data_IF_131857460743
#
_entry.id   IF_131857460743
#
_cell.length_a   1.000
_cell.length_b   1.000
_cell.length_c   1.000
_cell.angle_alpha   90.00
_cell.angle_beta   90.00
_cell.angle_gamma   90.00
#
_symmetry.space_group_name_H-M   'P 1'
#
loop_
_entity.id
_entity.type
_entity.pdbx_description
1 polymer ?
#
# COMPACT_ATOMS: atom_id res chain seq x y z
N UNK A 1 -6.28 19.32 -11.06
CA UNK A 1 -6.02 18.36 -10.01
C UNK A 1 -5.93 17.22 -10.20
N UNK A 2 -6.78 16.30 -10.49
CA UNK A 2 -6.67 14.90 -10.86
C UNK A 2 -5.06 14.42 -11.52
N UNK A 3 -4.71 14.81 -13.10
CA UNK A 3 -3.17 14.51 -13.24
C UNK A 3 -2.14 14.23 -12.29
N UNK A 4 -2.41 15.47 -11.32
CA UNK A 4 -1.40 15.77 -10.93
C UNK A 4 -0.77 14.94 -9.42
N UNK A 5 -2.12 14.26 -9.20
CA UNK A 5 -1.84 13.23 -7.52
C UNK A 5 -1.71 12.03 -8.28
N UNK A 6 -1.79 11.45 -9.51
CA UNK A 6 -1.79 10.15 -10.02
C UNK A 6 -0.34 9.54 -10.71
N UNK A 7 0.57 11.25 -10.63
CA UNK A 7 1.46 10.91 -11.35
C UNK A 7 2.47 11.21 -10.06
N UNK A 8 1.96 11.74 -8.70
CA UNK A 8 2.92 11.74 -7.86
C UNK A 8 2.99 10.78 -7.22
N UNK A 9 1.67 9.99 -6.59
CA UNK A 9 1.46 9.09 -6.39
C UNK A 9 2.70 7.75 -6.68
N UNK A 10 2.43 7.29 -7.95
CA UNK A 10 3.04 6.05 -8.65
C UNK A 10 4.32 6.70 -8.87
N UNK A 11 5.02 7.66 -8.80
CA UNK A 11 6.31 7.88 -9.38
C UNK A 11 7.04 8.01 -7.87
N UNK A 12 6.56 8.60 -6.68
CA UNK A 12 7.20 8.86 -5.39
C UNK A 12 6.82 7.60 -4.89
N UNK A 13 5.85 6.36 -4.60
CA UNK A 13 6.59 5.26 -4.28
C UNK A 13 7.08 4.36 -4.38
N UNK A 14 7.51 4.23 -6.38
CA UNK A 14 8.23 3.66 -6.69
C UNK A 14 9.85 4.50 -6.67
N UNK A 15 9.92 5.85 -6.47
CA UNK A 15 11.40 6.24 -5.74
C UNK A 15 12.12 6.26 -4.67
N UNK A 16 10.91 5.99 -3.71
CA UNK A 16 11.24 5.33 -2.13
C UNK A 16 11.46 3.82 -2.40
N UNK A 17 11.13 3.19 -2.80
CA UNK A 17 11.32 1.70 -2.95
C UNK A 17 12.41 1.26 -3.62
N UNK A 18 12.73 1.66 -4.62
CA UNK A 18 14.31 1.36 -5.14
C UNK A 18 15.38 2.47 -4.60
N UNK A 19 15.36 3.39 -3.12
CA UNK A 19 16.30 3.94 -2.55
C UNK A 19 16.58 3.17 -1.73
N UNK A 20 15.83 2.66 -0.78
CA UNK A 20 16.34 1.83 0.28
C UNK A 20 16.71 -0.07 0.32
N UNK A 21 15.95 -0.61 -1.40
CA UNK A 21 16.30 -1.48 -1.36
C UNK A 21 17.75 -1.49 -2.38
N UNK A 22 18.09 -0.39 -3.12
CA UNK A 22 19.22 -0.38 -3.35
C UNK A 22 20.78 -0.11 -2.49
N UNK A 23 20.60 0.47 -1.73
CA UNK A 23 21.68 0.68 -0.80
C UNK A 23 21.95 0.02 0.07
N UNK A 24 20.98 -0.80 0.23
CA UNK A 24 21.39 -1.76 1.48
C UNK A 24 21.94 -2.95 0.96
N UNK A 25 22.38 -2.85 0.01
CA UNK A 25 22.72 -4.06 -1.22
C UNK A 25 24.34 -3.99 -1.28
N UNK A 26 25.14 -3.35 -0.23
CA UNK A 26 26.07 -3.77 -0.21
C UNK A 26 27.03 -4.59 1.19
N UNK A 27 26.03 -5.55 1.73
CA UNK A 27 26.40 -6.70 2.65
C UNK A 27 25.94 -8.07 1.72
N UNK A 28 26.54 -9.03 1.49
CA UNK A 28 26.66 -10.22 1.20
C UNK A 28 25.33 -10.69 1.02
N UNK A 29 24.71 -11.48 -0.11
CA UNK A 29 24.06 -11.14 -0.46
C UNK A 29 23.07 -12.62 0.37
N UNK A 30 22.27 -12.54 1.24
CA UNK A 30 21.33 -13.58 1.83
C UNK A 30 20.60 -13.60 0.45
N UNK A 31 20.15 -15.37 0.70
CA UNK A 31 19.31 -15.60 -0.29
C UNK A 31 17.95 -14.92 -0.32
N UNK A 32 17.90 -14.10 -1.43
CA UNK A 32 16.41 -13.24 -1.54
C UNK A 32 15.30 -14.10 -1.49
N UNK A 33 14.19 -13.41 -1.24
CA UNK A 33 12.92 -13.68 -0.55
C UNK A 33 11.67 -13.78 -1.71
N UNK A 34 11.12 -14.38 -2.02
CA UNK A 34 9.43 -13.94 -2.64
C UNK A 34 8.24 -13.36 -1.99
N UNK A 35 8.55 -12.33 -2.97
CA UNK A 35 7.14 -10.86 -1.94
C UNK A 35 6.23 -12.40 -1.67
N UNK A 36 5.65 -12.96 -2.73
CA UNK A 36 4.54 -13.34 -2.52
C UNK A 36 4.34 -14.59 -1.61
N UNK A 37 5.66 -15.26 -1.22
CA UNK A 37 5.99 -16.52 -0.27
C UNK A 37 5.87 -15.51 1.13
N UNK A 38 6.11 -14.76 1.25
CA UNK A 38 6.26 -13.37 2.82
C UNK A 38 5.16 -13.02 3.07
N UNK A 39 4.34 -12.88 1.57
CA UNK A 39 2.63 -12.26 2.17
C UNK A 39 1.52 -12.89 1.85
N UNK A 40 1.89 -14.28 1.71
CA UNK A 40 1.36 -15.43 2.44
C UNK A 40 1.01 -16.02 3.75
N UNK A 41 2.85 -15.78 4.19
CA UNK A 41 2.95 -16.18 5.78
C UNK A 41 1.87 -14.90 6.44
N UNK A 42 1.92 -13.74 6.17
CA UNK A 42 1.13 -12.41 6.98
C UNK A 42 -0.16 -12.35 6.75
N UNK A 43 -0.92 -12.87 5.69
CA UNK A 43 -1.94 -12.58 5.66
C UNK A 43 -2.41 -13.96 4.77
N UNK A 44 -2.37 -14.71 4.84
CA UNK A 44 -3.08 -15.95 4.38
C UNK A 44 -4.55 -15.79 3.32
N UNK A 45 -5.57 -15.27 4.42
CA UNK A 45 -6.64 -15.50 3.80
C UNK A 45 -7.34 -14.61 3.29
N UNK A 46 -6.52 -13.41 3.26
CA UNK A 46 -6.58 -12.23 2.45
C UNK A 46 -6.04 -12.50 1.13
N UNK A 47 -5.32 -12.84 0.78
CA UNK A 47 -4.49 -13.26 -0.41
C UNK A 47 -4.95 -13.70 -0.98
N UNK A 48 -5.49 -15.21 -0.64
CA UNK A 48 -6.27 -16.02 -1.79
C UNK A 48 -7.56 -15.55 -2.35
N UNK A 49 -8.14 -14.08 -1.82
CA UNK A 49 -9.35 -13.89 -2.00
C UNK A 49 -8.91 -12.73 -2.97
N UNK A 50 -7.81 -12.34 -3.00
CA UNK A 50 -7.29 -10.79 -4.27
C UNK A 50 -7.16 -11.96 -5.28
N UNK A 51 -6.72 -13.36 -5.40
CA UNK A 51 -6.06 -13.69 -6.53
C UNK A 51 -7.25 -14.42 -7.08
N UNK A 52 -8.28 -14.64 -6.50
CA UNK A 52 -9.82 -15.00 -7.42
C UNK A 52 -10.34 -14.40 -8.10
N UNK A 53 -9.26 -13.20 -8.41
CA UNK A 53 -10.19 -11.41 -9.07
C UNK A 53 -8.91 -10.85 -9.92
N UNK A 54 -7.93 -11.58 -9.58
CA UNK A 54 -6.55 -10.81 -10.15
C UNK A 54 -4.91 -11.97 -10.20
N UNK A 55 -5.54 -12.88 -11.42
CA UNK A 55 -3.98 -13.30 -11.63
C UNK A 55 -3.11 -12.85 -11.66
N UNK A 56 -3.19 -11.52 -12.59
CA UNK A 56 -2.21 -11.13 -13.51
C UNK A 56 -1.39 -10.16 -11.96
N UNK A 57 -1.46 -10.05 -11.08
CA UNK A 57 -1.52 -9.43 -9.60
C UNK A 57 -0.14 -10.52 -8.48
N UNK A 58 -0.57 -11.61 -8.86
CA UNK A 58 -0.18 -12.94 -8.09
C UNK A 58 1.26 -12.79 -8.69
N UNK A 59 1.78 -13.07 -10.25
CA UNK A 59 2.52 -13.19 -11.22
C UNK A 59 3.42 -11.86 -10.95
N UNK A 60 2.67 -10.75 -10.63
CA UNK A 60 3.90 -9.40 -10.24
C UNK A 60 4.44 -9.48 -8.94
N UNK A 61 3.26 -10.31 -7.86
CA UNK A 61 4.46 -10.52 -6.95
C UNK A 61 5.14 -11.36 -6.62
N UNK A 62 4.98 -13.01 -7.67
CA UNK A 62 6.46 -13.87 -7.46
C UNK A 62 7.63 -13.35 -8.53
N UNK A 63 7.17 -12.37 -9.19
CA UNK A 63 8.38 -11.65 -9.73
C UNK A 63 9.52 -10.48 -9.12
N UNK A 64 8.61 -10.30 -7.90
CA UNK A 64 9.24 -9.30 -7.51
C UNK A 64 10.06 -10.33 -5.79
N UNK A 65 11.40 -9.63 -5.61
CA UNK A 65 12.50 -9.68 -4.62
C UNK A 65 12.60 -9.27 -3.60
N UNK A 66 12.28 -10.08 -2.08
CA UNK A 66 12.53 -8.79 -1.11
C UNK A 66 14.13 -9.49 -0.69
N UNK A 67 14.72 -8.35 -0.57
CA UNK A 67 16.56 -8.54 -0.31
C UNK A 67 16.22 -9.08 0.99
N UNK A 68 17.37 -9.68 1.62
CA UNK A 68 17.92 -10.40 2.82
C UNK A 68 18.96 -9.50 3.38
N UNK A 69 18.97 -8.64 4.39
CA UNK A 69 20.15 -7.47 5.20
C UNK A 69 20.50 -8.74 6.89
N UNK A 70 22.24 -9.40 6.04
CA UNK A 70 21.67 -9.88 7.20
C UNK A 70 22.30 -9.23 8.97
N UNK A 71 22.61 -8.32 8.98
CA UNK A 71 22.88 -7.62 10.22
C UNK A 71 21.25 -7.49 10.74
N UNK A 72 20.27 -6.68 10.32
CA UNK A 72 19.10 -7.00 11.30
C UNK A 72 18.01 -8.33 11.45
N UNK A 73 17.42 -8.14 12.50
CA UNK A 73 16.57 -9.36 13.38
C UNK A 73 15.76 -9.61 12.47
N UNK A 74 15.76 -11.09 12.16
CA UNK A 74 13.81 -11.66 11.54
C UNK A 74 13.05 -10.62 11.60
N UNK A 75 12.50 -10.10 12.63
CA UNK A 75 11.63 -9.46 13.21
C UNK A 75 11.75 -7.62 12.34
N UNK A 76 12.86 -7.07 12.43
CA UNK A 76 13.24 -6.07 11.58
C UNK A 76 12.89 -6.45 10.28
N UNK A 77 13.08 -7.41 9.55
CA UNK A 77 13.00 -7.77 8.47
C UNK A 77 11.24 -7.98 8.03
N UNK A 78 10.87 -8.66 8.97
CA UNK A 78 9.46 -8.93 8.53
C UNK A 78 8.59 -7.84 8.53
N UNK A 79 8.80 -6.45 9.53
CA UNK A 79 8.56 -5.15 9.36
C UNK A 79 8.56 -4.66 7.99
N UNK A 80 10.02 -4.49 7.53
CA UNK A 80 10.52 -4.29 6.62
C UNK A 80 9.85 -5.32 5.30
N UNK A 81 9.36 -5.97 5.05
CA UNK A 81 8.71 -6.58 4.32
C UNK A 81 7.66 -6.23 4.03
N UNK A 82 6.54 -6.49 5.20
CA UNK A 82 5.17 -5.79 5.50
C UNK A 82 5.21 -4.48 5.06
N UNK A 83 6.22 -3.49 5.07
CA UNK A 83 6.38 -2.17 4.44
C UNK A 83 6.44 -2.50 2.93
N UNK A 84 7.03 -3.04 2.21
CA UNK A 84 7.29 -3.07 0.96
C UNK A 84 5.95 -3.75 0.33
N UNK A 85 5.32 -4.55 1.09
CA UNK A 85 4.68 -5.61 0.47
C UNK A 85 2.72 -4.72 0.10
N UNK A 86 3.09 -3.99 1.31
CA UNK A 86 2.01 -3.26 1.72
C UNK A 86 1.86 -1.70 0.69
N UNK A 87 2.65 -1.51 0.88
CA UNK A 87 3.00 -0.41 -0.24
C UNK A 87 2.86 -0.35 -1.75
N UNK A 88 2.94 -1.98 -2.19
CA UNK A 88 2.93 -2.50 -3.73
C UNK A 88 1.42 -2.12 -3.50
N UNK A 89 0.75 -2.78 -2.80
CA UNK A 89 -0.99 -3.53 -2.60
C UNK A 89 -1.95 -2.63 -2.40
N UNK A 90 -1.33 -1.09 -1.39
CA UNK A 90 -1.98 0.17 -1.61
C UNK A 90 -1.90 0.75 -2.80
N UNK A 91 -0.73 1.00 -3.60
CA UNK A 91 -0.60 1.53 -4.81
C UNK A 91 -1.58 0.94 -5.60
N UNK A 92 -1.35 -0.20 -5.55
CA UNK A 92 -2.68 -1.38 -6.54
C UNK A 92 -4.54 -0.53 -6.14
N UNK A 93 -4.55 -0.63 -4.90
CA UNK A 93 -5.76 -0.59 -4.65
C UNK A 93 -6.44 1.33 -4.84
N UNK A 94 -5.28 1.84 -4.23
CA UNK A 94 -5.51 3.34 -5.01
C UNK A 94 -5.86 3.35 -6.07
N UNK A 95 -4.87 2.86 -7.42
CA UNK A 95 -5.51 2.58 -8.71
C UNK A 95 -6.98 2.25 -9.06
N UNK A 96 -7.30 1.05 -8.31
CA UNK A 96 -8.55 0.37 -9.28
C UNK A 96 -9.90 1.03 -7.97
N UNK A 97 -9.67 1.58 -6.95
CA UNK A 97 -10.54 2.39 -6.37
C UNK A 97 -10.63 3.63 -6.86
N UNK A 98 -9.57 4.85 -7.44
CA UNK A 98 -9.90 5.88 -8.42
C UNK A 98 -10.55 5.47 -9.71
N UNK A 99 -10.41 4.00 -10.76
CA UNK A 99 -11.42 3.72 -11.84
C UNK A 99 -13.03 3.24 -11.04
N UNK A 100 -12.67 3.11 -10.20
CA UNK A 100 -14.21 2.50 -9.65
C UNK A 100 -15.18 4.21 -9.00
N UNK A 101 -14.38 4.69 -8.62
CA UNK A 101 -15.18 6.27 -8.26
C UNK A 101 -15.26 6.92 -9.44
N UNK A 102 -14.02 7.02 -10.40
CA UNK A 102 -14.68 7.47 -11.93
C UNK A 102 -15.98 6.94 -12.15
N UNK A 103 -16.21 5.62 -12.05
CA UNK A 103 -17.31 4.72 -12.95
C UNK A 103 -18.30 5.29 -12.49
N UNK A 104 -18.52 5.43 -11.21
CA UNK A 104 -19.42 5.53 -10.20
C UNK A 104 -20.11 7.01 -10.70
N UNK A 105 -18.97 8.05 -10.51
CA UNK A 105 -19.37 9.20 -10.77
C UNK A 105 -20.14 9.73 -12.47
N UNK A 106 -19.76 8.88 -13.42
CA UNK A 106 -20.38 9.50 -14.77
C UNK A 106 -20.96 7.90 -15.27
N UNK A 107 -21.63 7.32 -14.24
CA UNK A 107 -22.70 6.36 -14.50
C UNK A 107 -22.58 5.26 -15.07
N UNK A 108 -21.24 4.91 -15.20
CA UNK A 108 -20.48 4.03 -16.30
C UNK A 108 -21.25 2.40 -14.95
N UNK A 109 -21.25 1.58 -16.37
CA UNK A 109 -21.89 0.01 -15.91
C UNK A 109 -20.24 -0.53 -15.04
N UNK A 110 -20.40 -1.16 -13.29
CA UNK A 110 -19.86 -1.44 -12.63
C UNK A 110 -19.93 -3.15 -12.66
N UNK A 111 -19.31 -3.83 -12.81
CA UNK A 111 -19.54 -5.03 -12.67
C UNK A 111 -19.55 -5.86 -11.35
N UNK A 112 -19.96 -6.72 -10.93
CA UNK A 112 -20.17 -6.93 -9.21
C UNK A 112 -18.72 -7.63 -9.05
N UNK A 113 -17.76 -8.01 -9.89
CA UNK A 113 -16.59 -8.57 -10.04
C UNK A 113 -15.59 -7.24 -9.10
N UNK A 114 -15.77 -5.69 -10.28
CA UNK A 114 -14.91 -4.90 -9.82
C UNK A 114 -15.01 -4.51 -8.59
N UNK A 115 -15.98 -4.57 -7.81
CA UNK A 115 -16.55 -3.89 -6.38
C UNK A 115 -15.88 -5.27 -5.08
N UNK A 116 -16.24 -6.25 -6.05
CA UNK A 116 -15.42 -7.69 -4.95
C UNK A 116 -13.84 -7.75 -5.16
N UNK A 117 -13.75 -7.68 -5.99
CA UNK A 117 -11.98 -7.30 -6.07
C UNK A 117 -11.44 -5.85 -5.33
N UNK A 118 -12.25 -4.85 -5.51
CA UNK A 118 -11.55 -3.51 -4.62
C UNK A 118 -12.21 -4.22 -2.92
N UNK A 119 -13.23 -4.63 -2.73
CA UNK A 119 -12.61 -5.18 -1.41
C UNK A 119 -11.90 -6.08 -0.43
N UNK A 120 -11.99 -7.02 -1.58
CA UNK A 120 -10.77 -8.04 -1.39
C UNK A 120 -9.30 -7.06 -0.92
N UNK A 121 -8.86 -6.29 -1.80
CA UNK A 121 -7.65 -5.74 -1.99
C UNK A 121 -7.73 -4.50 -0.41
N UNK A 122 -8.86 -4.60 0.09
CA UNK A 122 -9.26 -3.26 1.16
C UNK A 122 -8.43 -4.12 2.31
N UNK A 123 -9.07 -5.59 2.50
CA UNK A 123 -9.41 -5.87 3.35
C UNK A 123 -7.40 -6.87 3.54
N UNK A 124 -7.09 -6.59 2.33
CA UNK A 124 -5.84 -7.15 1.94
C UNK A 124 -4.57 -6.35 2.90
N UNK A 125 -5.03 -5.06 1.89
CA UNK A 125 -4.20 -3.81 3.10
C UNK A 125 -4.48 -3.36 4.14
N UNK A 126 -5.47 -3.87 5.06
CA UNK A 126 -5.92 -3.90 6.42
C UNK A 126 -5.23 -4.79 7.33
N UNK A 127 -5.40 -6.08 6.55
CA UNK A 127 -4.18 -6.84 7.10
C UNK A 127 -2.39 -6.40 7.06
N UNK A 128 -2.36 -5.60 6.11
CA UNK A 128 -0.61 -5.74 6.13
C UNK A 128 -0.46 -4.47 6.35
N UNK A 129 -1.58 -3.52 7.08
CA UNK A 129 -0.82 -2.34 7.93
C UNK A 129 0.17 -2.18 9.03
N UNK A 130 0.54 -1.27 8.57
CA UNK A 130 2.48 -0.95 9.84
C UNK A 130 1.27 -1.03 10.89
N UNK A 131 1.85 -1.67 12.22
CA UNK A 131 1.00 -1.46 13.47
C UNK A 131 2.44 -0.70 13.78
N UNK A 132 2.43 0.04 15.74
CA UNK A 132 3.21 0.34 16.48
C UNK A 132 4.56 -0.45 16.41
N UNK A 133 4.67 -1.40 16.66
CA UNK A 133 5.53 -2.16 16.92
C UNK A 133 6.49 -2.40 15.72
N UNK A 134 5.76 -2.65 14.24
CA UNK A 134 5.93 -2.25 12.79
C UNK A 134 7.02 -0.80 12.80
N UNK A 135 6.82 0.11 13.12
CA UNK A 135 6.96 1.60 13.21
C UNK A 135 8.88 0.87 13.90
N UNK A 136 8.61 0.61 15.19
CA UNK A 136 9.69 0.80 15.98
C UNK A 136 10.64 -0.09 15.43
N UNK A 137 10.31 -1.13 14.83
CA UNK A 137 11.11 -2.30 14.09
C UNK A 137 11.92 -1.40 12.80
N UNK A 138 10.91 -0.54 11.97
CA UNK A 138 11.37 0.18 10.98
C UNK A 138 12.49 1.07 11.15
N UNK A 139 12.14 1.78 12.06
CA UNK A 139 12.88 2.93 12.74
C UNK A 139 14.59 2.30 13.42
N UNK A 140 14.51 0.85 13.91
CA UNK A 140 15.64 0.47 14.78
C UNK A 140 16.51 -0.34 12.82
N UNK A 141 15.80 -0.74 11.79
CA UNK A 141 16.40 -0.90 10.93
C UNK A 141 16.92 0.33 10.02
N UNK A 142 16.38 1.54 10.09
CA UNK A 142 16.91 2.71 9.32
C UNK A 142 17.90 2.88 9.70
N UNK A 143 18.49 3.01 11.48
CA UNK A 143 18.87 3.03 11.91
C UNK A 143 20.33 2.57 11.83
N UNK A 144 20.60 0.73 11.78
CA UNK A 144 21.50 0.38 11.39
C UNK A 144 21.94 0.78 9.98
N UNK A 145 21.18 0.93 9.13
CA UNK A 145 21.52 1.25 8.02
C UNK A 145 22.18 2.84 7.36
N UNK A 146 21.70 3.77 8.57
CA UNK A 146 22.41 4.60 8.74
C UNK A 146 23.96 4.58 9.28
N UNK A 147 24.04 3.75 10.65
CA UNK A 147 25.32 3.66 11.14
C UNK A 147 26.15 2.79 10.52
N UNK A 148 25.47 1.89 9.16
CA UNK A 148 26.60 1.36 8.36
C UNK A 148 26.97 2.33 7.04
N UNK A 149 26.51 3.68 7.00
CA UNK A 149 26.51 4.41 5.79
C UNK A 149 26.22 4.08 4.92
N UNK A 150 25.21 2.80 4.63
CA UNK A 150 24.27 2.39 3.47
C UNK A 150 23.10 3.42 3.79
N UNK A 151 22.33 4.61 4.23
CA UNK A 151 21.47 5.25 4.65
C UNK A 151 22.02 6.68 4.86
N UNK A 152 21.34 7.88 4.55
CA UNK A 152 21.71 9.32 4.40
C UNK A 152 21.15 9.50 6.08
N UNK A 153 22.06 10.30 6.76
CA UNK A 153 21.41 10.17 8.46
C UNK A 153 20.32 11.20 8.57
N UNK A 154 19.54 11.90 7.41
CA UNK A 154 18.31 12.28 7.72
C UNK A 154 16.97 11.66 7.61
N UNK A 155 17.52 10.39 6.75
CA UNK A 155 16.07 9.06 6.95
C UNK A 155 15.96 8.77 7.91
N UNK A 156 14.39 8.61 8.39
CA UNK A 156 13.84 8.49 9.27
C UNK A 156 12.49 8.04 9.22
N UNK A 157 11.91 7.07 9.78
CA UNK A 157 10.87 6.15 10.13
C UNK A 157 9.44 7.53 9.74
N UNK A 158 9.40 8.38 9.92
CA UNK A 158 8.42 9.58 9.91
C UNK A 158 8.33 9.48 7.99
N UNK A 159 9.46 9.86 7.59
CA UNK A 159 9.69 10.11 6.17
C UNK A 159 9.45 8.92 5.18
N UNK A 160 10.03 7.73 5.33
CA UNK A 160 9.60 6.60 5.49
C UNK A 160 7.83 6.22 4.96
N UNK A 161 7.31 6.50 5.80
CA UNK A 161 5.66 6.20 6.09
C UNK A 161 4.99 7.38 5.66
N UNK A 162 5.39 8.32 5.63
CA UNK A 162 4.55 10.25 5.42
C UNK A 162 3.20 9.56 3.92
N UNK A 163 3.98 8.91 2.73
CA UNK A 163 3.29 8.99 2.11
C UNK A 163 2.56 7.94 1.79
N UNK A 164 2.36 6.82 2.73
CA UNK A 164 1.64 5.87 2.84
C UNK A 164 0.66 5.63 4.12
N UNK A 165 0.89 6.58 5.03
CA UNK A 165 -0.22 7.46 5.97
C UNK A 165 -1.26 7.89 5.27
N UNK A 166 -0.76 8.89 4.39
CA UNK A 166 -1.65 9.43 3.57
C UNK A 166 -2.72 9.61 2.65
N UNK A 167 -2.49 7.81 1.93
CA UNK A 167 -2.82 7.01 1.43
C UNK A 167 -3.27 6.04 2.42
N UNK A 168 -3.39 5.50 3.08
CA UNK A 168 -4.03 4.30 3.92
C UNK A 168 -4.95 5.25 4.61
N UNK A 169 -4.61 6.83 5.18
CA UNK A 169 -5.98 7.24 5.74
C UNK A 169 -7.44 7.12 4.44
N UNK A 170 -7.17 8.37 3.61
CA UNK A 170 -7.20 8.42 2.80
C UNK A 170 -8.42 7.69 1.31
N UNK A 171 -7.67 6.42 1.22
CA UNK A 171 -8.61 5.55 0.08
C UNK A 171 -8.42 4.38 0.72
N UNK A 172 -8.13 4.20 1.73
CA UNK A 172 -7.70 2.42 2.35
C UNK A 172 -8.82 2.52 3.25
N UNK A 173 -8.65 3.23 4.59
CA UNK A 173 -9.71 3.44 5.70
C UNK A 173 -11.06 4.01 5.35
N UNK A 174 -11.15 5.14 5.03
CA UNK A 174 -12.32 5.87 4.64
C UNK A 174 -12.61 6.10 3.49
N UNK A 175 -12.25 6.77 2.18
CA UNK A 175 -13.21 6.97 1.37
C UNK A 175 -13.55 5.95 0.65
N UNK A 176 -12.36 4.82 0.38
CA UNK A 176 -12.52 3.31 -0.32
C UNK A 176 -14.08 2.41 0.44
N UNK A 177 -13.85 2.49 1.58
CA UNK A 177 -14.89 1.56 2.19
C UNK A 177 -15.90 2.15 2.09
N UNK A 178 -16.43 3.56 2.18
CA UNK A 178 -17.41 3.96 2.39
C UNK A 178 -18.51 3.94 0.69
N UNK A 179 -17.23 4.96 -0.38
CA UNK A 179 -17.68 4.39 -1.49
C UNK A 179 -18.24 3.08 -1.96
N UNK A 180 -17.48 2.12 -1.48
CA UNK A 180 -18.16 0.45 -1.80
C UNK A 180 -18.97 0.14 -1.37
N UNK A 181 -19.80 0.97 -0.17
CA UNK A 181 -20.98 0.73 0.09
C UNK A 181 -22.45 1.65 -0.54
N UNK A 182 -21.95 2.55 -1.97
CA UNK A 182 -22.96 3.49 -2.32
C UNK A 182 -23.56 2.45 -3.42
N UNK A 183 -25.22 2.28 -3.79
CA UNK A 183 -25.49 1.70 -4.64
C UNK A 183 -25.08 2.69 -5.91
N UNK A 184 -24.53 1.59 -7.19
CA UNK A 184 -24.25 2.32 -8.10
C UNK A 184 -25.38 2.16 -9.34
N UNK A 185 -26.70 2.04 -8.93
CA UNK A 185 -27.64 2.34 -9.58
C UNK A 185 -28.67 3.51 -8.57
N UNK A 186 -28.21 4.08 -7.46
CA UNK A 186 -28.70 5.52 -7.36
C UNK A 186 -28.97 6.59 -8.07
N UNK A 187 -29.92 7.48 -8.15
CA UNK A 187 -30.13 8.54 -9.03
C UNK A 187 -28.78 9.52 -8.44
N UNK A 188 -28.40 10.03 -7.24
CA UNK A 188 -27.74 10.65 -7.13
C UNK A 188 -26.41 10.37 -6.39
N UNK A 189 -26.16 9.26 -7.00
CA UNK A 189 -24.70 8.12 -7.05
C UNK A 189 -23.28 9.63 -6.89
N UNK A 190 -23.48 10.19 -8.00
CA UNK A 190 -22.39 11.20 -8.05
C UNK A 190 -22.45 11.96 -6.94
N UNK A 191 -23.33 12.57 -6.39
CA UNK A 191 -23.38 13.69 -5.04
C UNK A 191 -22.90 12.64 -3.88
N UNK A 192 -23.41 11.84 -3.58
CA UNK A 192 -23.10 10.88 -2.42
C UNK A 192 -21.40 10.57 -2.81
N UNK A 193 -20.82 9.93 -3.59
CA UNK A 193 -19.90 9.96 -3.72
C UNK A 193 -18.62 11.30 -3.34
N UNK A 194 -19.00 12.43 -4.15
CA UNK A 194 -18.51 13.81 -3.72
C UNK A 194 -18.58 14.02 -2.55
N UNK A 195 -19.81 14.25 -1.90
CA UNK A 195 -19.84 13.90 -0.37
C UNK A 195 -18.83 13.14 0.48
N UNK A 196 -18.74 11.88 0.35
CA UNK A 196 -17.53 10.95 0.63
C UNK A 196 -16.17 11.80 0.34
N UNK A 197 -15.89 11.88 -0.45
CA UNK A 197 -14.73 12.38 -0.83
C UNK A 197 -14.29 13.59 0.01
N UNK A 198 -14.84 14.95 0.01
CA UNK A 198 -15.00 15.99 0.66
C UNK A 198 -14.65 15.97 2.41
N UNK A 199 -15.69 14.97 2.93
CA UNK A 199 -15.56 14.82 4.24
C UNK A 199 -14.67 13.59 4.56
N UNK A 200 -13.94 12.85 3.98
CA UNK A 200 -12.82 12.37 4.12
C UNK A 200 -11.62 12.84 4.39
N UNK A 201 -11.43 13.48 3.19
CA UNK A 201 -10.28 14.88 2.82
C UNK A 201 -10.17 15.28 4.33
N UNK A 202 -11.36 16.12 4.82
CA UNK A 202 -11.39 16.97 5.97
C UNK A 202 -11.21 16.20 7.14
N UNK A 203 -10.92 14.69 7.13
CA UNK A 203 -11.01 14.11 8.71
C UNK A 203 -9.40 13.79 8.42
N UNK A 204 -8.79 13.09 6.98
CA UNK A 204 -7.48 12.75 7.12
C UNK A 204 -6.53 14.28 7.31
N UNK A 205 -6.82 15.59 6.62
CA UNK A 205 -5.99 16.19 7.07
C UNK A 205 -5.56 16.57 8.34
N UNK A 206 -6.75 16.17 9.41
CA UNK A 206 -6.83 16.63 10.81
C UNK A 206 -5.81 15.92 11.79
N UNK A 207 -5.68 14.28 11.29
CA UNK A 207 -4.67 13.49 12.08
C UNK A 207 -3.34 13.58 11.49
N UNK A 208 -2.99 14.36 10.37
CA UNK A 208 -1.62 14.78 10.25
C UNK A 208 -1.15 16.09 10.55
#
# INVERSE_FOLDING_TARGET
MERKIRHVFTALTALTFLNVAAYAAETEPGEARNLLDVAHEICVPEFKTVFQFDEGFQDFLANELGQKYPLVSAEQHLAFDKYVIGSVINAKQLGDMTAYIDALKNGKTISDTTREKSSALLSLVECLRITTDDEKRLAEFIDVGVEAGNLPSHVNVESLLSAQNSAECMYTIEAGRRVLAVDASAADVSDQVQFILEDTAGRCEKDF
#
